data_IF_055228552816
#
_entry.id   IF_055228552816
#
_cell.length_a   1.000
_cell.length_b   1.000
_cell.length_c   1.000
_cell.angle_alpha   90.00
_cell.angle_beta   90.00
_cell.angle_gamma   90.00
#
_symmetry.space_group_name_H-M   'P 1'
#
loop_
_entity.id
_entity.type
_entity.pdbx_description
1 polymer ?
#
# COMPACT_ATOMS: atom_id res chain seq x y z
N UNK A 1 -9.09 24.77 21.51
CA UNK A 1 -8.73 23.22 20.94
C UNK A 1 -8.66 23.34 19.57
N UNK A 2 -7.67 22.55 19.76
CA UNK A 2 -7.27 22.00 17.62
C UNK A 2 -8.24 20.98 17.84
N UNK A 3 -8.77 20.88 16.59
CA UNK A 3 -9.60 19.54 16.34
C UNK A 3 -8.51 18.04 15.86
N UNK A 4 -8.64 17.23 16.72
CA UNK A 4 -8.01 15.74 16.25
C UNK A 4 -8.91 15.37 14.91
N UNK A 5 -7.98 14.64 14.84
CA UNK A 5 -8.24 13.32 13.60
C UNK A 5 -7.50 12.26 13.70
N UNK A 6 -8.57 11.07 13.44
CA UNK A 6 -7.80 10.01 13.21
C UNK A 6 -7.32 9.98 11.57
N UNK A 7 -6.71 8.92 11.32
CA UNK A 7 -6.06 8.89 10.12
C UNK A 7 -6.64 8.27 9.21
N UNK A 8 -7.44 6.99 9.84
CA UNK A 8 -8.64 6.12 9.13
C UNK A 8 -9.68 5.63 9.65
N UNK A 9 -10.81 5.56 9.24
CA UNK A 9 -11.86 5.02 10.22
C UNK A 9 -12.48 3.80 8.76
N UNK A 10 -11.99 2.53 9.41
CA UNK A 10 -12.53 1.23 8.89
C UNK A 10 -14.00 0.82 9.12
N UNK A 11 -14.73 0.16 8.11
CA UNK A 11 -16.02 -0.48 8.33
C UNK A 11 -15.71 -1.98 7.96
N UNK A 12 -15.89 -2.74 8.68
CA UNK A 12 -16.21 -4.61 8.19
C UNK A 12 -17.11 -4.90 7.93
N UNK A 13 -17.36 -6.07 6.86
CA UNK A 13 -18.27 -6.39 6.66
C UNK A 13 -19.56 -6.69 7.67
N UNK A 14 -18.82 -6.92 9.16
CA UNK A 14 -19.82 -7.27 10.07
C UNK A 14 -20.23 -6.31 10.82
N UNK A 15 -20.07 -4.99 10.38
CA UNK A 15 -20.45 -3.56 11.02
C UNK A 15 -19.46 -3.06 11.95
N UNK A 16 -18.66 -3.81 12.24
CA UNK A 16 -17.57 -3.01 13.21
C UNK A 16 -16.90 -2.10 12.68
N UNK A 17 -16.69 -1.12 13.81
CA UNK A 17 -16.03 -0.07 13.52
C UNK A 17 -14.90 0.64 14.09
N UNK A 18 -13.64 0.29 13.18
CA UNK A 18 -12.27 1.04 14.00
C UNK A 18 -11.72 2.13 13.70
N UNK A 19 -11.44 2.87 13.99
CA UNK A 19 -10.49 4.14 13.97
C UNK A 19 -8.94 4.00 14.24
N UNK A 20 -8.29 4.23 13.34
CA UNK A 20 -6.85 4.51 13.14
C UNK A 20 -5.88 5.22 13.46
N UNK A 21 -5.36 5.11 14.34
CA UNK A 21 -4.14 6.47 14.15
C UNK A 21 -2.94 5.84 14.57
N UNK A 22 -2.22 6.44 13.24
CA UNK A 22 -0.65 6.42 12.21
C UNK A 22 0.46 7.38 13.26
N UNK A 23 1.43 6.20 13.61
CA UNK A 23 2.56 7.29 14.15
C UNK A 23 3.58 6.60 13.64
N UNK A 24 4.58 7.04 13.71
CA UNK A 24 6.26 6.34 14.10
C UNK A 24 6.68 5.80 15.56
N UNK A 25 7.80 4.75 15.46
CA UNK A 25 8.25 4.50 16.65
C UNK A 25 8.65 5.46 17.76
N UNK A 26 9.33 6.46 16.73
CA UNK A 26 9.97 7.56 17.73
C UNK A 26 9.17 8.71 18.14
N UNK A 27 7.87 8.78 17.42
CA UNK A 27 6.81 9.60 18.21
C UNK A 27 6.06 8.78 19.41
N UNK A 28 5.96 7.75 19.01
CA UNK A 28 5.35 6.61 20.04
C UNK A 28 6.48 6.59 21.42
N UNK A 29 7.15 6.47 21.47
CA UNK A 29 8.40 6.88 22.22
C UNK A 29 8.28 8.11 23.34
N UNK A 30 7.35 9.04 23.07
CA UNK A 30 7.56 10.44 24.24
C UNK A 30 6.10 10.19 24.64
N UNK A 31 5.97 10.68 25.72
CA UNK A 31 5.27 10.62 26.79
C UNK A 31 3.95 11.73 26.72
N UNK A 32 4.11 12.99 25.72
CA UNK A 32 3.43 13.58 24.78
C UNK A 32 2.22 13.00 24.13
N UNK A 33 3.03 12.32 23.48
CA UNK A 33 2.67 11.50 22.17
C UNK A 33 1.29 10.44 22.62
N UNK A 34 1.16 9.57 23.77
CA UNK A 34 0.98 9.28 24.30
C UNK A 34 -0.35 9.39 25.09
N UNK A 35 0.00 10.94 26.02
CA UNK A 35 -1.03 11.47 26.53
C UNK A 35 -2.09 12.06 25.38
N UNK A 36 -1.48 12.71 24.21
CA UNK A 36 -2.46 12.67 23.41
C UNK A 36 -3.38 11.61 22.60
N UNK A 37 -2.72 10.68 22.82
CA UNK A 37 -3.65 9.73 21.98
C UNK A 37 -4.79 8.99 23.10
N UNK A 38 -4.11 9.27 24.14
CA UNK A 38 -5.02 8.42 25.14
C UNK A 38 -6.43 9.80 25.39
N UNK A 39 -6.41 11.10 25.40
CA UNK A 39 -7.05 12.17 25.01
C UNK A 39 -8.00 12.15 24.14
N UNK A 40 -7.31 11.92 22.69
CA UNK A 40 -8.55 11.39 21.24
C UNK A 40 -9.16 9.86 22.05
N UNK A 41 -8.42 9.11 22.44
CA UNK A 41 -9.59 7.88 22.53
C UNK A 41 -10.26 7.88 23.39
N UNK A 42 -10.07 8.44 24.44
CA UNK A 42 -11.31 8.71 25.59
C UNK A 42 -12.48 9.84 25.27
N UNK A 43 -12.42 10.71 23.68
CA UNK A 43 -12.84 11.51 23.33
C UNK A 43 -13.83 10.34 22.42
N UNK A 44 -13.55 9.40 21.61
CA UNK A 44 -14.48 8.52 20.77
C UNK A 44 -15.52 8.15 21.78
N UNK A 45 -16.73 8.32 20.67
CA UNK A 45 -17.87 7.89 21.24
C UNK A 45 -18.12 6.73 20.27
N UNK A 46 -19.75 6.25 20.98
CA UNK A 46 -19.75 4.94 20.46
C UNK A 46 -20.45 5.11 18.79
N UNK A 47 -21.12 6.30 18.55
CA UNK A 47 -21.53 6.24 17.18
C UNK A 47 -20.64 6.41 16.33
N UNK A 48 -19.40 7.32 16.64
CA UNK A 48 -18.09 7.03 15.69
C UNK A 48 -17.78 5.91 15.60
N UNK A 49 -17.11 5.08 16.38
CA UNK A 49 -16.22 3.78 16.26
C UNK A 49 -16.61 2.77 17.64
N UNK A 50 -16.53 1.78 17.04
CA UNK A 50 -16.40 0.88 18.19
C UNK A 50 -15.27 0.52 18.96
N UNK A 51 -14.13 0.52 18.20
CA UNK A 51 -12.78 0.48 18.82
C UNK A 51 -11.69 1.67 18.32
N UNK A 52 -10.56 1.97 18.92
CA UNK A 52 -9.35 2.78 18.38
C UNK A 52 -8.22 1.83 18.24
N UNK A 53 -7.40 2.11 17.36
CA UNK A 53 -6.18 1.41 17.95
C UNK A 53 -5.06 2.07 16.93
N UNK A 54 -3.74 2.14 17.49
CA UNK A 54 -2.46 2.91 17.15
C UNK A 54 -1.89 1.82 16.05
N UNK A 55 -1.72 2.12 15.17
CA UNK A 55 -0.59 1.69 13.75
C UNK A 55 0.90 2.05 13.82
N UNK A 56 2.05 1.87 14.26
CA UNK A 56 3.31 1.60 14.16
C UNK A 56 3.67 1.41 12.99
N UNK A 57 4.39 2.59 12.02
CA UNK A 57 4.73 2.10 10.83
C UNK A 57 6.38 1.38 10.78
N UNK A 58 6.68 1.59 11.66
CA UNK A 58 7.84 0.60 12.19
C UNK A 58 7.90 -0.44 12.15
N UNK A 59 6.65 -1.51 12.47
CA UNK A 59 6.29 -2.36 12.36
C UNK A 59 6.32 -3.54 10.79
N UNK A 60 6.32 -2.53 9.42
CA UNK A 60 6.17 -2.68 8.30
C UNK A 60 7.69 -3.32 8.27
N UNK A 61 8.29 -4.45 7.14
CA UNK A 61 9.06 -4.49 7.04
C UNK A 61 10.15 -3.74 6.18
N UNK A 62 11.26 -3.26 6.23
CA UNK A 62 12.12 -2.76 5.31
C UNK A 62 11.56 -2.58 3.95
N UNK A 63 11.60 -3.66 3.14
CA UNK A 63 10.74 -4.22 1.71
C UNK A 63 9.73 -3.72 1.73
N UNK A 64 8.56 -3.63 2.32
CA UNK A 64 7.58 -3.39 2.31
C UNK A 64 7.53 -1.68 2.23
N UNK A 65 8.33 -1.10 3.30
CA UNK A 65 8.06 0.26 3.14
C UNK A 65 8.41 0.69 1.39
N UNK A 66 10.03 0.29 1.27
CA UNK A 66 10.56 0.48 0.48
C UNK A 66 9.74 0.08 -1.12
N UNK A 67 8.95 -0.93 -1.69
CA UNK A 67 8.02 -1.11 -2.39
C UNK A 67 6.81 0.01 -2.16
N UNK A 68 6.55 0.30 -1.28
CA UNK A 68 5.15 0.71 -1.35
C UNK A 68 5.69 2.39 -1.73
N UNK A 69 7.00 3.00 -1.48
CA UNK A 69 7.98 4.04 -1.68
C UNK A 69 7.70 4.31 -2.94
N UNK A 70 8.36 3.20 -3.53
CA UNK A 70 8.78 3.10 -4.84
C UNK A 70 7.52 3.09 -6.09
N UNK A 71 6.68 2.07 -5.25
CA UNK A 71 5.11 2.41 -6.56
C UNK A 71 4.51 3.69 -6.30
N UNK A 72 4.85 4.24 -4.94
CA UNK A 72 3.86 5.76 -4.60
C UNK A 72 4.69 6.77 -5.90
N UNK A 73 6.28 6.46 -5.95
CA UNK A 73 6.98 7.41 -6.85
C UNK A 73 6.39 7.30 -8.30
N UNK A 74 6.04 5.74 -8.50
CA UNK A 74 5.79 5.94 -9.83
C UNK A 74 4.21 6.22 -10.14
N UNK A 75 3.17 6.35 -9.40
CA UNK A 75 2.25 6.85 -9.30
C UNK A 75 1.67 7.86 -9.77
N UNK A 76 2.72 8.32 -9.12
CA UNK A 76 2.78 10.08 -9.49
C UNK A 76 3.28 10.85 -11.18
N UNK A 77 3.55 9.97 -11.70
CA UNK A 77 3.72 9.70 -13.49
C UNK A 77 2.90 8.99 -14.33
N UNK A 78 2.07 9.04 -14.84
CA UNK A 78 0.96 8.64 -15.40
C UNK A 78 1.38 8.25 -17.10
N UNK A 79 1.02 7.37 -17.35
CA UNK A 79 1.53 6.59 -18.79
C UNK A 79 0.52 5.80 -18.93
N UNK A 80 -0.57 5.97 -19.51
CA UNK A 80 -1.62 4.43 -19.27
C UNK A 80 -1.28 3.79 -20.73
N UNK A 81 -0.83 4.46 -21.53
CA UNK A 81 -0.39 3.58 -22.28
C UNK A 81 0.67 1.88 -22.47
N UNK A 82 1.33 2.45 -21.50
CA UNK A 82 2.41 1.53 -21.07
C UNK A 82 1.70 0.53 -19.93
N UNK A 83 0.99 0.90 -19.17
CA UNK A 83 -0.03 0.39 -17.99
C UNK A 83 -1.17 -0.29 -18.88
N UNK A 84 -1.79 0.03 -20.29
CA UNK A 84 -2.79 -1.04 -20.78
C UNK A 84 -1.71 -2.00 -21.53
N UNK A 85 -0.80 -1.77 -21.89
CA UNK A 85 -0.10 -2.97 -22.56
C UNK A 85 0.50 -4.25 -21.68
N UNK A 86 0.92 -3.55 -20.56
CA UNK A 86 1.36 -4.43 -19.69
C UNK A 86 0.03 -5.49 -18.71
N UNK A 87 -1.12 -4.73 -18.73
CA UNK A 87 -2.10 -5.35 -18.36
C UNK A 87 -2.73 -6.34 -19.30
N UNK A 88 -2.48 -5.96 -20.84
CA UNK A 88 -3.16 -6.97 -21.83
C UNK A 88 -1.94 -8.01 -22.20
N UNK A 89 -0.80 -7.91 -22.16
CA UNK A 89 0.18 -9.00 -21.74
C UNK A 89 0.40 -10.04 -20.21
N UNK A 90 -0.19 -9.02 -19.05
CA UNK A 90 -0.84 -9.85 -18.45
C UNK A 90 -1.96 -10.86 -18.34
N UNK A 91 -2.92 -10.82 -18.93
CA UNK A 91 -4.38 -11.20 -19.41
C UNK A 91 -4.11 -12.07 -20.43
N UNK A 92 -3.33 -11.70 -21.32
CA UNK A 92 -3.46 -12.42 -22.69
C UNK A 92 -2.11 -13.56 -23.00
N UNK A 93 -1.01 -13.81 -21.30
CA UNK A 93 0.02 -14.54 -21.85
C UNK A 93 0.06 -15.11 -20.50
N UNK A 94 1.53 -16.03 -20.87
CA UNK A 94 1.95 -16.77 -19.90
C UNK A 94 3.06 -16.35 -19.11
N UNK A 95 3.23 -16.24 -18.00
CA UNK A 95 4.24 -15.91 -16.90
C UNK A 95 4.32 -16.28 -15.93
N UNK A 96 5.48 -16.29 -15.24
CA UNK A 96 5.45 -16.69 -13.94
C UNK A 96 6.67 -15.47 -12.91
N UNK A 97 7.48 -14.92 -13.49
CA UNK A 97 8.28 -13.86 -13.12
C UNK A 97 7.71 -12.55 -13.37
N UNK A 98 8.33 -11.32 -13.31
CA UNK A 98 7.93 -9.94 -13.49
C UNK A 98 9.45 -9.84 -14.83
N UNK A 99 9.94 -10.72 -14.90
CA UNK A 99 11.15 -10.82 -16.30
C UNK A 99 10.08 -11.15 -16.86
N UNK A 100 9.45 -12.43 -16.88
CA UNK A 100 8.52 -13.01 -18.25
C UNK A 100 7.43 -12.37 -18.66
N UNK A 101 6.91 -11.20 -17.70
CA UNK A 101 5.77 -10.58 -18.04
C UNK A 101 6.66 -9.47 -18.84
N UNK A 102 7.58 -9.22 -18.80
CA UNK A 102 8.19 -7.69 -19.06
C UNK A 102 8.79 -8.35 -20.80
N UNK A 103 9.01 -9.52 -20.88
CA UNK A 103 9.83 -10.35 -22.01
C UNK A 103 8.67 -10.32 -22.73
N UNK A 104 6.74 -10.29 -22.57
CA UNK A 104 6.00 -10.52 -23.19
C UNK A 104 5.67 -9.11 -23.98
N UNK A 105 5.97 -8.25 -23.75
CA UNK A 105 5.64 -7.01 -23.86
C UNK A 105 6.88 -5.98 -25.17
N UNK A 106 6.14 -5.82 -26.31
CA UNK A 106 6.75 -4.56 -27.41
C UNK A 106 6.67 -3.40 -27.06
N UNK A 107 8.03 -2.91 -25.84
CA UNK A 107 8.64 -1.84 -25.22
C UNK A 107 9.51 -2.23 -24.58
N UNK A 108 10.33 -1.32 -24.24
CA UNK A 108 11.56 -0.90 -23.26
C UNK A 108 11.53 -1.49 -21.70
N UNK A 109 12.01 -2.28 -21.53
CA UNK A 109 11.58 -3.11 -20.61
C UNK A 109 12.05 -2.42 -18.89
N UNK A 110 12.32 -0.91 -18.77
CA UNK A 110 12.61 -0.22 -17.68
C UNK A 110 11.02 0.49 -17.58
N UNK A 111 10.25 1.11 -18.86
CA UNK A 111 8.90 1.12 -18.85
C UNK A 111 8.04 0.54 -18.57
N UNK A 112 8.23 -0.90 -19.06
CA UNK A 112 7.58 -1.96 -18.19
C UNK A 112 7.13 -2.42 -17.02
N UNK A 113 8.27 -2.28 -16.50
CA UNK A 113 8.66 -2.20 -15.18
C UNK A 113 7.92 -1.47 -14.11
N UNK A 114 8.01 -0.32 -14.70
CA UNK A 114 7.52 0.92 -14.13
C UNK A 114 6.15 1.02 -14.18
N UNK A 115 5.32 0.59 -15.18
CA UNK A 115 3.97 -0.51 -15.63
C UNK A 115 3.34 -0.91 -14.46
N UNK A 116 4.07 -1.98 -14.65
CA UNK A 116 3.94 -2.99 -13.64
C UNK A 116 3.80 -2.75 -12.28
N UNK A 117 5.16 -1.80 -11.46
CA UNK A 117 4.56 -1.41 -10.60
C UNK A 117 3.69 -0.43 -10.27
N UNK A 118 2.95 0.44 -10.92
CA UNK A 118 1.85 1.12 -10.95
C UNK A 118 0.72 -0.34 -11.03
N UNK A 119 0.37 -0.96 -11.91
CA UNK A 119 -0.63 -1.69 -12.14
C UNK A 119 -0.38 -2.49 -10.49
N UNK A 120 0.38 -2.83 -10.02
CA UNK A 120 0.73 -3.36 -8.67
C UNK A 120 0.13 -2.73 -7.36
N UNK A 121 -0.11 -1.13 -7.51
CA UNK A 121 -0.20 0.06 -6.95
C UNK A 121 -1.92 0.03 -6.63
N UNK A 122 -1.77 -0.10 -8.24
CA UNK A 122 -3.89 -0.38 -8.56
C UNK A 122 -4.58 -1.41 -8.44
N UNK A 123 -3.78 -2.09 -7.62
CA UNK A 123 -3.94 -3.61 -7.00
C UNK A 123 -5.09 -4.59 -8.70
N UNK A 124 -3.82 -4.48 -9.73
CA UNK A 124 -4.32 -4.96 -11.05
C UNK A 124 -3.41 -6.18 -10.92
N UNK A 125 -2.14 -6.10 -10.64
CA UNK A 125 -1.06 -6.92 -10.47
C UNK A 125 -1.36 -6.87 -8.85
N UNK A 126 -0.45 -8.65 -8.62
CA UNK A 126 -0.33 -8.63 -6.81
C UNK A 126 1.43 -9.01 -7.52
N UNK A 127 1.98 -8.51 -5.92
CA UNK A 127 3.43 -9.27 -5.86
C UNK A 127 3.70 -9.48 -4.44
N UNK A 128 4.12 -10.22 -3.70
CA UNK A 128 5.33 -10.34 -2.48
C UNK A 128 5.29 -9.01 -2.18
N UNK A 129 4.67 -8.04 -1.35
CA UNK A 129 5.43 -6.91 -0.87
C UNK A 129 6.30 -6.70 0.48
N UNK A 130 6.65 -7.84 1.17
CA UNK A 130 7.25 -8.21 1.93
C UNK A 130 8.90 -8.57 1.11
N UNK A 131 8.91 -9.13 0.35
CA UNK A 131 9.80 -9.44 -0.58
C UNK A 131 10.38 -7.92 -1.49
N UNK A 132 12.05 -7.70 -1.50
CA UNK A 132 12.04 -6.37 -2.69
C UNK A 132 11.33 -7.16 -4.01
N UNK A 133 11.03 -6.04 -4.24
CA UNK A 133 9.93 -6.22 -6.03
C UNK A 133 11.08 -5.94 -6.84
N UNK A 134 11.38 -6.82 -7.79
CA UNK A 134 12.37 -7.06 -8.99
C UNK A 134 12.28 -8.06 -10.28
N UNK A 135 13.06 -8.16 -11.11
CA UNK A 135 12.94 -8.88 -12.12
C UNK A 135 12.53 -10.51 -11.80
N UNK A 136 13.14 -10.81 -11.28
CA UNK A 136 12.83 -12.15 -10.49
C UNK A 136 11.94 -12.58 -9.23
N UNK A 137 11.42 -11.57 -9.20
CA UNK A 137 9.94 -11.91 -8.17
C UNK A 137 8.71 -12.24 -8.67
N UNK A 138 7.90 -13.21 -8.24
CA UNK A 138 6.87 -13.63 -9.11
C UNK A 138 5.52 -12.66 -8.47
N UNK A 139 4.63 -12.58 -9.97
CA UNK A 139 3.70 -11.57 -10.18
C UNK A 139 2.78 -12.39 -10.92
N UNK A 140 1.81 -11.92 -10.65
CA UNK A 140 0.46 -12.62 -10.85
C UNK A 140 -1.09 -11.40 -10.77
N UNK A 141 -1.70 -11.90 -12.23
CA UNK A 141 -3.22 -11.20 -11.98
C UNK A 141 -3.63 -11.11 -10.28
N UNK A 142 -4.20 -10.04 -10.01
CA UNK A 142 -4.94 -10.14 -8.63
C UNK A 142 -6.55 -10.72 -8.98
N UNK A 143 -7.29 -11.58 -8.27
CA UNK A 143 -7.75 -12.08 -8.45
C UNK A 143 -9.32 -11.52 -7.23
#
# INVERSE_FOLDING_TARGET
MYPHHFDLRLTFKDGYRRAVFVRNATSLAKRETQDEIDDIFAAVTEDFADDCMVVCTDDYTRAYRDNLRRIWDYLQVSDDDADDLVEDAARNTSYWYLSDLIANCDMEPWRCYQAAMRLIGQNVLWADMHGVIDYPSRVALNA
#
